data_IF_246670292325
#
_entry.id   IF_246670292325
#
_cell.length_a   1.000
_cell.length_b   1.000
_cell.length_c   1.000
_cell.angle_alpha   90.00
_cell.angle_beta   90.00
_cell.angle_gamma   90.00
#
_symmetry.space_group_name_H-M   'P 1'
#
loop_
_entity.id
_entity.type
_entity.pdbx_description
1 polymer ?
#
# COMPACT_ATOMS: atom_id res chain seq x y z
N UNK A 1 -5.25 12.30 7.65
CA UNK A 1 -6.90 12.33 7.92
C UNK A 1 -7.04 10.59 7.96
N UNK A 2 -7.89 10.68 8.89
CA UNK A 2 -8.23 9.19 9.26
C UNK A 2 -9.42 8.63 8.76
N UNK A 3 -9.88 7.78 8.52
CA UNK A 3 -11.09 6.96 7.99
C UNK A 3 -11.38 6.32 8.91
N UNK A 4 -12.85 6.21 9.90
CA UNK A 4 -13.15 4.64 10.47
C UNK A 4 -12.95 3.64 9.28
N UNK A 5 -12.08 1.93 10.34
CA UNK A 5 -12.35 1.18 9.94
C UNK A 5 -14.10 0.62 9.57
N UNK A 6 -15.20 0.91 10.10
CA UNK A 6 -15.95 0.98 9.81
C UNK A 6 -16.77 1.63 8.84
N UNK A 7 -15.95 2.56 8.30
CA UNK A 7 -16.25 3.55 6.31
C UNK A 7 -15.91 2.55 5.61
N UNK A 8 -14.39 2.30 5.81
CA UNK A 8 -13.80 1.83 4.92
C UNK A 8 -14.54 0.30 4.46
N UNK A 9 -15.46 -0.50 5.28
CA UNK A 9 -15.87 -1.62 5.33
C UNK A 9 -17.11 -1.49 4.58
N UNK A 10 -17.88 -0.43 4.91
CA UNK A 10 -18.89 0.10 4.16
C UNK A 10 -18.81 0.34 2.59
N UNK A 11 -17.76 1.46 2.40
CA UNK A 11 -17.39 1.74 1.50
C UNK A 11 -16.83 -0.02 0.20
N UNK A 12 -15.76 -0.45 1.02
CA UNK A 12 -15.86 -1.57 0.39
C UNK A 12 -17.21 -2.74 -0.29
N UNK A 13 -17.72 -2.64 0.73
CA UNK A 13 -18.99 -3.98 0.77
C UNK A 13 -20.44 -3.23 -0.44
N UNK A 14 -20.35 -1.84 -0.47
CA UNK A 14 -20.95 -1.23 -1.37
C UNK A 14 -19.85 -0.99 -3.32
N UNK A 15 -18.64 -0.97 -3.21
CA UNK A 15 -18.17 -1.33 -4.12
C UNK A 15 -17.55 -2.59 -4.51
N UNK A 16 -18.49 -3.35 -5.30
CA UNK A 16 -18.18 -4.37 -6.22
C UNK A 16 -16.54 -4.27 -6.99
N UNK A 17 -16.09 -5.28 -6.70
CA UNK A 17 -14.34 -5.36 -7.76
C UNK A 17 -14.81 -5.27 -8.82
N UNK A 18 -15.65 -6.19 -9.42
CA UNK A 18 -15.80 -6.27 -11.06
C UNK A 18 -16.75 -5.17 -11.58
N UNK A 19 -17.92 -4.95 -10.80
CA UNK A 19 -18.35 -3.96 -11.64
C UNK A 19 -17.74 -1.88 -11.15
N UNK A 20 -16.78 -2.26 -10.19
CA UNK A 20 -15.47 -1.19 -10.28
C UNK A 20 -14.65 -1.44 -11.48
N UNK A 21 -14.08 -2.24 -11.05
CA UNK A 21 -13.00 -2.51 -12.57
C UNK A 21 -14.00 -1.88 -13.96
N UNK A 22 -15.09 -2.65 -14.64
CA UNK A 22 -15.52 -2.91 -15.24
C UNK A 22 -15.83 -1.58 -16.35
N UNK A 23 -15.92 -0.65 -15.29
CA UNK A 23 -15.84 1.03 -16.03
C UNK A 23 -14.73 1.80 -16.40
N UNK A 24 -13.24 0.53 -15.83
CA UNK A 24 -12.02 1.28 -16.44
C UNK A 24 -11.11 0.56 -17.45
N UNK A 25 -12.06 -0.81 -17.67
CA UNK A 25 -11.48 -1.23 -18.87
C UNK A 25 -12.53 -2.75 -18.87
N UNK A 26 -12.83 -3.15 -20.44
CA UNK A 26 -12.94 -4.11 -21.04
C UNK A 26 -12.67 -5.79 -20.20
N UNK A 27 -13.78 -6.11 -19.30
CA UNK A 27 -13.71 -7.13 -18.58
C UNK A 27 -14.69 -8.56 -19.55
N UNK A 28 -14.19 -9.98 -19.50
CA UNK A 28 -14.64 -10.88 -19.82
C UNK A 28 -14.69 -11.92 -18.54
N UNK A 29 -16.29 -12.21 -18.58
CA UNK A 29 -16.40 -13.68 -17.67
C UNK A 29 -15.58 -15.11 -17.91
N UNK A 30 -15.06 -15.17 -17.22
CA UNK A 30 -14.64 -16.97 -17.86
C UNK A 30 -14.74 -17.94 -16.44
N UNK A 31 -16.02 -18.63 -16.39
CA UNK A 31 -16.35 -19.36 -15.06
C UNK A 31 -17.14 -18.50 -13.88
N UNK A 32 -16.56 -18.78 -12.82
CA UNK A 32 -16.32 -18.00 -11.53
C UNK A 32 -15.91 -16.75 -11.59
N UNK A 33 -14.66 -16.38 -12.34
CA UNK A 33 -14.29 -15.32 -12.56
C UNK A 33 -14.12 -14.28 -13.63
N UNK A 34 -13.38 -13.26 -13.87
CA UNK A 34 -13.35 -12.28 -14.90
C UNK A 34 -11.97 -11.90 -15.18
N UNK A 35 -11.86 -12.01 -16.59
CA UNK A 35 -10.33 -11.47 -17.20
C UNK A 35 -10.23 -10.05 -18.17
N UNK A 36 -8.92 -9.51 -17.70
CA UNK A 36 -9.09 -8.55 -18.76
C UNK A 36 -7.58 -8.39 -19.11
N UNK A 37 -7.18 -7.24 -19.71
CA UNK A 37 -6.02 -6.74 -20.30
C UNK A 37 -5.14 -6.07 -19.14
N UNK A 38 -4.48 -6.53 -18.56
CA UNK A 38 -4.00 -5.85 -17.18
C UNK A 38 -3.68 -4.23 -17.56
N UNK A 39 -3.99 -3.47 -16.57
CA UNK A 39 -3.96 -1.50 -17.41
C UNK A 39 -2.49 -1.60 -16.34
N UNK A 40 -1.62 -1.79 -15.96
CA UNK A 40 -0.79 -1.73 -14.86
C UNK A 40 0.74 -2.48 -16.02
N UNK A 41 0.14 -2.82 -16.81
CA UNK A 41 2.07 -3.43 -17.71
C UNK A 41 1.64 -3.30 -19.37
N UNK A 42 2.48 -2.94 -19.89
CA UNK A 42 2.52 -3.36 -21.37
C UNK A 42 1.67 -5.31 -21.63
N UNK A 43 0.52 -5.01 -22.04
CA UNK A 43 0.11 -6.80 -22.07
C UNK A 43 -0.46 -7.08 -23.36
N UNK A 44 -0.52 -7.95 -24.24
CA UNK A 44 -0.85 -8.74 -25.12
C UNK A 44 -2.15 -9.70 -24.96
N UNK A 45 -2.31 -10.55 -24.08
CA UNK A 45 -2.63 -11.41 -23.72
C UNK A 45 -3.35 -11.32 -22.13
N UNK A 46 -4.93 -11.42 -22.05
CA UNK A 46 -5.40 -11.49 -21.01
C UNK A 46 -4.82 -12.08 -19.46
N UNK A 47 -4.28 -11.15 -18.29
CA UNK A 47 -3.29 -11.45 -17.54
C UNK A 47 -4.20 -11.42 -15.99
N UNK A 48 -4.57 -10.19 -16.44
CA UNK A 48 -5.75 -9.55 -15.24
C UNK A 48 -7.01 -10.53 -14.85
N UNK A 49 -6.68 -11.41 -13.52
CA UNK A 49 -8.22 -12.29 -12.86
C UNK A 49 -8.83 -10.90 -12.24
N UNK A 50 -10.40 -11.45 -12.10
CA UNK A 50 -10.70 -10.46 -10.88
C UNK A 50 -11.74 -11.32 -10.74
N UNK A 51 -11.89 -11.60 -8.88
CA UNK A 51 -12.40 -12.56 -7.92
C UNK A 51 -13.57 -11.73 -7.65
N UNK A 52 -14.94 -11.61 -8.16
CA UNK A 52 -16.40 -11.60 -7.39
C UNK A 52 -16.38 -12.08 -6.09
N UNK A 53 -15.93 -13.26 -6.32
CA UNK A 53 -16.44 -14.09 -4.76
C UNK A 53 -15.44 -13.83 -3.29
N UNK A 54 -14.10 -13.08 -3.86
CA UNK A 54 -12.91 -13.10 -3.21
C UNK A 54 -12.64 -11.64 -3.06
N UNK A 55 -13.51 -10.65 -3.82
CA UNK A 55 -13.33 -8.96 -4.16
C UNK A 55 -11.94 -8.78 -3.92
N UNK A 56 -11.24 -9.36 -4.97
CA UNK A 56 -10.21 -8.94 -5.19
C UNK A 56 -9.58 -9.28 -7.02
N UNK A 57 -8.75 -8.63 -7.32
CA UNK A 57 -7.56 -8.57 -8.43
C UNK A 57 -6.46 -9.04 -8.07
N UNK A 58 -5.90 -9.95 -9.78
CA UNK A 58 -4.51 -9.87 -9.65
C UNK A 58 -3.76 -10.22 -11.13
N UNK A 59 -2.97 -9.60 -11.59
CA UNK A 59 -2.37 -10.10 -12.81
C UNK A 59 -1.17 -10.87 -12.86
N UNK A 60 -1.36 -11.85 -13.35
CA UNK A 60 -0.72 -13.01 -13.23
C UNK A 60 0.88 -12.63 -13.61
N UNK A 61 1.06 -11.98 -14.70
CA UNK A 61 1.98 -11.50 -15.17
C UNK A 61 3.31 -10.64 -14.64
N UNK A 62 2.04 -9.30 -14.15
CA UNK A 62 3.01 -8.24 -13.78
C UNK A 62 3.26 -8.18 -11.87
N UNK A 63 2.39 -9.17 -11.68
CA UNK A 63 2.01 -9.42 -10.01
C UNK A 63 0.72 -8.04 -9.60
N UNK A 64 0.77 -6.89 -10.30
CA UNK A 64 -0.39 -6.15 -9.57
C UNK A 64 -1.68 -6.93 -8.99
N UNK A 65 -1.89 -6.48 -7.66
CA UNK A 65 -3.12 -7.38 -6.84
C UNK A 65 -3.45 -6.21 -5.74
N UNK A 66 -4.83 -6.77 -5.83
CA UNK A 66 -5.56 -6.15 -4.64
C UNK A 66 -6.87 -6.24 -4.52
N UNK A 67 -7.17 -5.11 -3.77
CA UNK A 67 -9.07 -5.25 -4.08
C UNK A 67 -9.37 -3.92 -4.31
N UNK A 68 -10.40 -3.06 -4.33
CA UNK A 68 -11.08 -2.71 -5.10
C UNK A 68 -10.38 -0.96 -4.59
N UNK A 69 -9.54 -0.66 -3.90
CA UNK A 69 -9.53 0.70 -2.83
C UNK A 69 -8.08 0.69 -4.07
N UNK A 70 -6.99 -0.52 -3.89
CA UNK A 70 -5.97 -0.72 -4.56
C UNK A 70 -6.00 -0.44 -5.89
N UNK A 71 -7.20 -1.10 -6.69
CA UNK A 71 -7.31 -1.01 -8.42
C UNK A 71 -7.36 0.59 -8.43
N UNK A 72 -7.70 1.40 -7.61
CA UNK A 72 -8.55 2.93 -8.33
C UNK A 72 -7.21 3.57 -7.81
N UNK A 73 -6.04 3.39 -6.92
CA UNK A 73 -5.29 3.68 -6.66
C UNK A 73 -4.10 3.72 -7.79
N UNK A 74 -3.95 2.09 -7.93
CA UNK A 74 -3.17 2.17 -8.76
C UNK A 74 -3.16 2.52 -10.38
N UNK A 75 -4.40 2.63 -10.74
CA UNK A 75 -5.27 2.45 -11.91
C UNK A 75 -5.23 4.41 -12.16
N UNK A 76 -5.54 5.31 -11.17
CA UNK A 76 -5.35 6.87 -11.04
C UNK A 76 -4.32 7.40 -10.67
N UNK A 77 -3.33 6.90 -10.05
CA UNK A 77 -2.41 7.05 -9.16
C UNK A 77 -2.09 8.50 -8.12
N UNK A 78 -3.50 7.84 -7.46
CA UNK A 78 -3.88 8.37 -6.45
C UNK A 78 -3.32 7.74 -5.06
N UNK A 79 -3.21 9.00 -3.66
CA UNK A 79 -3.28 8.11 -2.61
C UNK A 79 -4.41 7.48 -1.97
N UNK A 80 -4.49 6.70 -1.13
CA UNK A 80 -5.39 5.80 -0.25
C UNK A 80 -6.82 6.45 -0.11
N UNK A 81 -6.61 7.74 0.87
CA UNK A 81 -7.27 8.34 1.28
C UNK A 81 -8.50 9.06 -0.19
N UNK A 82 -7.79 9.41 -1.40
CA UNK A 82 -8.72 10.20 -2.38
C UNK A 82 -9.45 8.57 -2.93
N UNK A 83 -8.42 7.31 -3.01
CA UNK A 83 -9.49 6.08 -3.81
C UNK A 83 -10.43 6.14 -3.12
N UNK A 84 -10.25 6.12 -1.59
CA UNK A 84 -11.72 5.85 -0.38
C UNK A 84 -12.80 6.77 -0.79
N UNK A 85 -12.35 7.75 -0.88
CA UNK A 85 -13.17 9.42 -1.23
C UNK A 85 -14.03 8.71 -2.86
N UNK A 86 -13.25 8.94 -3.56
CA UNK A 86 -13.79 8.62 -4.80
C UNK A 86 -14.95 7.26 -4.60
N UNK A 87 -14.72 6.49 -4.36
CA UNK A 87 -15.29 5.06 -3.85
C UNK A 87 -16.26 5.24 -3.30
N UNK A 88 -16.06 6.08 -2.21
CA UNK A 88 -17.32 6.50 -1.25
C UNK A 88 -18.52 7.69 -1.96
N UNK A 89 -18.03 8.72 -2.93
CA UNK A 89 -19.10 9.36 -4.11
C UNK A 89 -19.64 8.71 -4.63
N UNK A 90 -18.55 7.46 -5.20
CA UNK A 90 -19.65 6.54 -6.18
C UNK A 90 -20.80 6.04 -5.85
N UNK A 91 -20.67 5.57 -4.16
CA UNK A 91 -21.41 4.83 -3.36
C UNK A 91 -22.84 5.90 -2.75
N UNK A 92 -22.90 6.94 -2.92
CA UNK A 92 -23.42 8.14 -1.76
C UNK A 92 -22.83 7.93 -0.57
N UNK A 93 -22.37 7.25 -0.25
CA UNK A 93 -21.65 7.14 1.03
C UNK A 93 -20.81 8.48 1.52
N UNK A 94 -20.98 9.10 2.36
CA UNK A 94 -20.47 10.69 2.92
C UNK A 94 -19.57 10.42 3.77
N UNK A 95 -18.41 10.45 3.53
CA UNK A 95 -17.14 10.37 4.34
C UNK A 95 -17.46 11.85 5.19
N UNK A 96 -17.56 12.03 6.24
CA UNK A 96 -17.47 13.30 6.89
C UNK A 96 -15.51 12.99 7.66
N UNK A 97 -15.39 13.50 6.91
CA UNK A 97 -13.76 13.53 7.84
C UNK A 97 -13.93 14.64 8.64
N UNK A 98 -13.16 14.33 9.81
CA UNK A 98 -12.53 14.98 11.33
C UNK A 98 -11.49 15.95 10.94
N UNK A 99 -11.66 16.59 10.11
CA UNK A 99 -10.92 17.86 9.41
C UNK A 99 -10.37 18.65 10.84
N UNK A 100 -9.68 18.23 11.61
CA UNK A 100 -7.72 18.65 11.91
C UNK A 100 -7.33 18.19 10.89
N UNK A 101 -6.26 18.50 10.26
CA UNK A 101 -5.21 17.39 9.75
C UNK A 101 -4.55 16.84 10.24
N UNK A 102 -4.47 15.98 10.47
CA UNK A 102 -3.97 14.74 11.45
C UNK A 102 -2.16 15.30 11.67
N UNK A 103 -2.11 15.98 12.27
CA UNK A 103 -0.49 16.83 13.06
C UNK A 103 0.44 15.62 13.00
N UNK A 104 0.63 14.95 11.91
CA UNK A 104 1.78 14.08 11.60
C UNK A 104 2.47 14.50 12.00
N UNK A 105 3.16 15.95 12.27
CA UNK A 105 4.31 16.22 13.08
C UNK A 105 4.89 15.64 13.80
N UNK A 106 3.89 15.33 15.28
CA UNK A 106 3.76 14.83 16.88
C UNK A 106 4.25 13.14 16.74
N UNK A 107 3.48 12.32 15.70
CA UNK A 107 3.92 10.97 15.55
C UNK A 107 5.30 11.12 14.52
N UNK A 108 5.29 11.61 13.58
CA UNK A 108 7.02 11.70 13.13
C UNK A 108 7.90 12.15 13.79
N UNK A 109 7.25 12.99 14.62
CA UNK A 109 8.63 13.73 15.53
C UNK A 109 8.96 12.25 16.48
N UNK A 110 8.01 11.91 17.44
CA UNK A 110 8.40 10.56 17.89
C UNK A 110 8.98 9.40 17.56
N UNK A 111 8.64 8.98 15.83
CA UNK A 111 9.21 8.30 15.24
C UNK A 111 11.15 8.42 15.05
N UNK A 112 11.12 9.92 14.88
CA UNK A 112 12.16 10.42 14.55
C UNK A 112 12.94 10.41 16.02
N UNK A 113 12.49 11.06 16.86
CA UNK A 113 13.18 10.75 18.50
C UNK A 113 13.88 9.59 18.59
N UNK A 114 12.55 8.21 18.34
CA UNK A 114 13.29 6.80 18.74
C UNK A 114 14.30 6.32 17.81
N UNK A 115 14.11 6.90 16.68
CA UNK A 115 15.39 6.78 15.49
C UNK A 115 16.49 7.29 16.16
N UNK A 116 16.46 8.34 16.38
CA UNK A 116 17.36 9.44 17.10
C UNK A 116 18.32 8.58 17.93
N UNK A 117 17.55 7.95 19.03
CA UNK A 117 18.08 7.26 20.53
C UNK A 117 18.62 6.32 19.96
N UNK A 118 17.78 5.20 18.72
CA UNK A 118 18.48 4.33 18.52
C UNK A 118 19.99 4.17 17.82
N UNK A 119 19.92 5.58 17.09
CA UNK A 119 21.29 5.97 16.33
C UNK A 119 22.35 6.26 17.51
N UNK A 120 21.72 6.85 18.41
CA UNK A 120 23.20 7.08 19.57
C UNK A 120 23.21 5.82 20.07
N UNK A 121 22.45 5.26 20.40
CA UNK A 121 23.08 3.87 21.38
C UNK A 121 23.60 2.86 20.72
N UNK A 122 23.46 3.51 19.42
CA UNK A 122 24.70 1.71 18.26
C UNK A 122 25.58 2.47 18.41
N UNK A 123 25.71 4.35 18.41
CA UNK A 123 27.09 4.75 18.30
C UNK A 123 27.73 4.80 19.15
N UNK A 124 27.36 4.44 20.64
CA UNK A 124 27.59 4.24 22.29
C UNK A 124 28.32 3.19 22.05
N UNK A 125 27.59 1.99 21.74
CA UNK A 125 27.90 0.64 21.51
C UNK A 125 29.10 1.15 20.93
N UNK A 126 28.66 1.45 19.76
CA UNK A 126 30.01 0.75 18.51
C UNK A 126 31.92 1.64 19.15
N UNK A 127 31.28 2.99 20.14
CA UNK A 127 32.50 3.37 20.48
C UNK A 127 33.16 2.69 21.76
N UNK A 128 32.46 1.82 22.48
CA UNK A 128 32.69 1.28 23.31
C UNK A 128 33.27 0.21 23.22
N UNK A 129 32.80 -0.58 21.97
CA UNK A 129 33.84 -2.01 21.50
C UNK A 129 35.47 -1.74 21.68
N UNK A 130 35.82 -2.74 22.73
CA UNK A 130 37.49 -2.86 22.47
C UNK A 130 37.94 -4.43 22.03
N UNK A 131 39.16 -4.48 22.21
CA UNK A 131 39.86 -5.63 21.84
C UNK A 131 39.04 -6.30 20.39
N UNK A 132 39.87 -7.21 19.93
CA UNK A 132 39.42 -8.41 19.18
C UNK A 132 37.51 -7.83 18.36
N UNK A 133 36.82 -7.65 19.36
CA UNK A 133 35.15 -7.84 18.83
C UNK A 133 35.51 -6.67 18.23
N UNK A 134 36.11 -5.05 18.64
CA UNK A 134 36.10 -3.85 17.62
C UNK A 134 36.16 -4.17 16.29
N UNK A 135 37.64 -5.01 16.12
CA UNK A 135 37.82 -5.50 14.46
C UNK A 135 36.91 -6.62 13.65
N UNK A 136 36.69 -7.06 14.48
CA UNK A 136 35.87 -7.99 13.86
C UNK A 136 34.66 -7.26 13.14
N UNK A 137 33.90 -6.42 13.89
CA UNK A 137 32.63 -5.58 13.97
C UNK A 137 33.22 -4.39 12.64
N UNK A 138 34.25 -3.68 12.89
CA UNK A 138 34.01 -2.63 11.79
C UNK A 138 34.51 -3.38 10.50
N UNK A 139 35.56 -4.65 10.36
CA UNK A 139 35.45 -5.59 9.06
C UNK A 139 34.29 -5.63 8.32
N UNK A 140 33.18 -6.05 9.41
CA UNK A 140 31.75 -6.83 8.68
C UNK A 140 31.37 -5.36 8.50
N UNK A 141 31.33 -4.56 9.10
CA UNK A 141 30.71 -3.15 8.24
C UNK A 141 31.09 -2.53 7.38
N UNK A 142 32.20 -2.65 6.90
CA UNK A 142 33.33 -1.95 5.52
C UNK A 142 32.58 -2.58 4.70
N UNK A 143 32.61 -4.34 4.79
CA UNK A 143 32.08 -5.28 4.00
C UNK A 143 30.76 -5.11 3.15
N UNK A 144 29.93 -5.00 4.57
CA UNK A 144 28.36 -4.54 3.97
C UNK A 144 28.02 -3.41 3.38
N UNK A 145 28.50 -2.42 3.92
CA UNK A 145 28.01 -1.21 3.52
C UNK A 145 28.58 -0.68 2.39
N UNK A 146 29.85 -1.55 2.01
CA UNK A 146 30.25 -0.97 0.34
C UNK A 146 31.15 0.08 0.40
N UNK A 147 31.53 0.50 1.90
CA UNK A 147 32.16 1.62 2.23
C UNK A 147 34.26 1.45 1.78
#
# INVERSE_FOLDING_TARGET
MRIPPEKLEEIASANDIVDVVSEYIPIKKRGKSFLALCPFHQDKNPSLHISHEKQVYHCFSCKAGGNVFSFVQEYEKIGFIDAAQKLADRAGIKLSYSGKGYDTSNELSELYEINRAAAGYFQSTMQNINGNEREFVYSYLKKSLKL
#
